data_IF_511440202843
#
_entry.id   IF_511440202843
#
_cell.length_a   1.000
_cell.length_b   1.000
_cell.length_c   1.000
_cell.angle_alpha   90.00
_cell.angle_beta   90.00
_cell.angle_gamma   90.00
#
_symmetry.space_group_name_H-M   'P 1'
#
loop_
_entity.id
_entity.type
_entity.pdbx_description
1 polymer ?
#
# COMPACT_ATOMS: atom_id res chain seq x y z
N UNK A 1 32.08 25.29 20.71
CA UNK A 1 31.10 24.74 21.51
C UNK A 1 29.87 24.53 20.62
N UNK A 2 29.64 23.42 19.97
CA UNK A 2 28.66 23.16 19.55
C UNK A 2 27.17 23.02 19.91
N UNK A 3 26.21 23.84 19.39
CA UNK A 3 25.23 24.52 20.03
C UNK A 3 24.07 23.34 19.48
N UNK A 4 24.02 22.74 20.30
CA UNK A 4 22.45 21.76 19.92
C UNK A 4 21.53 22.36 19.74
N UNK A 5 20.90 22.04 18.82
CA UNK A 5 19.80 22.39 18.11
C UNK A 5 18.96 21.65 19.47
N UNK A 6 17.82 22.76 19.70
CA UNK A 6 16.99 21.77 20.74
C UNK A 6 15.59 21.68 19.75
N UNK A 7 15.50 20.39 19.05
CA UNK A 7 14.61 19.76 18.33
C UNK A 7 13.25 19.43 19.21
N UNK A 8 12.31 20.70 19.25
CA UNK A 8 10.80 20.25 19.61
C UNK A 8 10.40 19.28 18.96
N UNK A 9 9.45 18.27 19.45
CA UNK A 9 8.73 17.47 18.73
C UNK A 9 7.88 17.86 18.28
N UNK A 10 7.29 18.04 16.94
CA UNK A 10 5.87 19.02 16.47
C UNK A 10 4.99 18.08 15.90
N UNK A 11 4.51 17.72 17.65
CA UNK A 11 2.91 17.13 17.29
C UNK A 11 1.94 16.75 16.20
N UNK A 12 1.60 18.21 16.00
CA UNK A 12 0.98 18.58 14.88
C UNK A 12 1.26 17.60 13.63
N UNK A 13 2.40 17.78 13.37
CA UNK A 13 3.23 16.90 12.08
C UNK A 13 3.11 14.84 12.30
N UNK A 14 3.37 14.93 13.90
CA UNK A 14 3.54 13.28 14.09
C UNK A 14 1.52 13.24 14.04
N UNK A 15 0.73 13.81 13.91
CA UNK A 15 -0.47 13.16 14.43
C UNK A 15 -1.04 13.49 13.24
N UNK A 16 -0.92 14.33 12.09
CA UNK A 16 -1.46 14.73 10.74
C UNK A 16 -0.39 12.98 9.78
N UNK A 17 0.71 12.65 10.18
CA UNK A 17 1.18 11.78 9.64
C UNK A 17 0.70 10.28 9.98
N UNK A 18 0.25 10.41 11.63
CA UNK A 18 -0.37 9.00 12.10
C UNK A 18 -1.72 9.47 11.55
N UNK A 19 -2.84 9.83 11.27
CA UNK A 19 -4.08 10.17 10.83
C UNK A 19 -3.85 9.63 9.14
N UNK A 20 -3.05 9.85 7.91
CA UNK A 20 -2.58 9.36 6.76
C UNK A 20 -2.43 8.14 7.27
N UNK A 21 -1.38 7.52 7.93
CA UNK A 21 -0.90 6.24 8.17
C UNK A 21 -1.49 5.44 8.30
N UNK A 22 -2.87 5.94 9.47
CA UNK A 22 -4.12 5.32 9.65
C UNK A 22 -4.91 5.27 8.64
N UNK A 23 -5.40 6.22 8.02
CA UNK A 23 -6.06 6.30 6.70
C UNK A 23 -5.95 5.50 5.34
N UNK A 24 -5.11 5.14 5.43
CA UNK A 24 -3.99 4.23 4.55
C UNK A 24 -4.35 2.49 4.95
N UNK A 25 -3.87 2.27 6.17
CA UNK A 25 -3.74 1.03 6.84
C UNK A 25 -5.75 0.70 7.05
N UNK A 26 -6.38 1.37 7.17
CA UNK A 26 -7.79 0.92 6.96
C UNK A 26 -8.24 0.68 5.63
N UNK A 27 -8.17 1.24 4.64
CA UNK A 27 -8.26 0.74 3.10
C UNK A 27 -7.31 -0.76 2.35
N UNK A 28 -5.93 -0.82 3.19
CA UNK A 28 -5.37 -1.42 2.75
C UNK A 28 -5.67 -2.82 3.36
N UNK A 29 -6.77 -3.03 4.58
CA UNK A 29 -7.48 -3.84 5.15
C UNK A 29 -8.60 -3.92 4.99
N UNK A 30 -9.38 -3.14 4.82
CA UNK A 30 -10.73 -3.10 4.49
C UNK A 30 -10.99 -3.45 3.03
N UNK A 31 -10.55 -3.56 1.96
CA UNK A 31 -10.58 -3.83 0.34
C UNK A 31 -10.25 -5.45 0.56
N UNK A 32 -9.47 -5.92 1.24
CA UNK A 32 -8.69 -7.18 0.98
C UNK A 32 -9.57 -8.25 1.47
N UNK A 33 -10.00 -7.78 2.53
CA UNK A 33 -11.12 -8.66 4.03
C UNK A 33 -12.50 -8.50 3.05
N UNK A 34 -13.27 -7.20 2.12
CA UNK A 34 -14.17 -7.40 1.39
C UNK A 34 -13.66 -8.46 -0.21
N UNK A 35 -13.00 -8.04 -0.71
CA UNK A 35 -12.58 -8.82 -1.91
C UNK A 35 -12.57 -10.44 -1.46
N UNK A 36 -11.97 -10.76 -0.32
CA UNK A 36 -11.58 -12.04 0.32
C UNK A 36 -12.96 -12.88 0.30
N UNK A 37 -14.14 -12.38 1.25
CA UNK A 37 -15.44 -12.54 1.66
C UNK A 37 -16.28 -12.64 -0.09
N UNK A 38 -16.11 -11.60 -0.66
CA UNK A 38 -17.07 -12.04 -2.27
C UNK A 38 -16.20 -12.93 -2.77
N UNK A 39 -14.80 -13.15 -2.52
CA UNK A 39 -14.18 -14.25 -4.00
C UNK A 39 -14.35 -15.41 -3.19
N UNK A 40 -14.71 -15.65 -1.63
CA UNK A 40 -14.81 -17.19 -1.36
C UNK A 40 -16.34 -17.20 -1.73
N UNK A 41 -17.75 -15.94 -1.40
CA UNK A 41 -18.73 -16.50 -1.96
C UNK A 41 -19.03 -16.65 -3.44
N UNK A 42 -18.16 -16.09 -4.03
CA UNK A 42 -18.32 -16.49 -5.58
C UNK A 42 -18.49 -17.86 -5.36
N UNK A 43 -16.78 -18.08 -5.30
CA UNK A 43 -16.57 -19.30 -5.54
C UNK A 43 -16.59 -20.93 -5.00
N UNK A 44 -18.09 -20.17 -3.50
CA UNK A 44 -18.92 -21.35 -3.34
C UNK A 44 -20.21 -21.57 -4.29
N UNK A 45 -20.96 -20.33 -4.44
CA UNK A 45 -21.91 -20.21 -5.51
C UNK A 45 -21.55 -20.96 -6.67
N UNK A 46 -20.39 -20.78 -7.80
CA UNK A 46 -20.05 -21.33 -8.58
C UNK A 46 -19.57 -22.69 -8.53
N UNK A 47 -19.02 -23.26 -6.94
CA UNK A 47 -18.67 -25.04 -6.78
C UNK A 47 -16.84 -24.65 -7.74
N UNK A 48 -16.70 -23.36 -7.68
CA UNK A 48 -15.28 -23.24 -8.24
C UNK A 48 -13.78 -23.75 -6.87
N UNK A 49 -12.72 -24.50 -6.90
CA UNK A 49 -11.56 -24.07 -6.35
C UNK A 49 -11.80 -22.80 -6.39
N UNK A 50 -10.49 -22.11 -5.02
CA UNK A 50 -10.89 -20.78 -4.54
C UNK A 50 -10.00 -19.61 -5.68
N UNK A 51 -10.53 -20.24 -6.77
CA UNK A 51 -10.02 -19.26 -7.74
C UNK A 51 -10.31 -17.72 -8.06
N UNK A 52 -11.20 -17.48 -7.45
CA UNK A 52 -11.05 -15.84 -7.61
C UNK A 52 -10.29 -15.37 -6.40
N UNK A 53 -9.99 -16.01 -5.48
CA UNK A 53 -8.94 -15.56 -4.20
C UNK A 53 -7.76 -15.61 -5.12
N UNK A 54 -7.60 -16.77 -5.29
CA UNK A 54 -5.65 -17.03 -6.84
C UNK A 54 -5.86 -15.52 -7.51
N UNK A 55 -6.91 -15.26 -8.66
CA UNK A 55 -6.76 -13.99 -9.29
C UNK A 55 -6.89 -12.87 -8.30
N UNK A 56 -7.24 -12.97 -7.35
CA UNK A 56 -7.12 -11.54 -6.35
C UNK A 56 -6.05 -11.60 -6.41
N UNK A 57 -5.45 -12.06 -5.62
CA UNK A 57 -3.72 -12.36 -5.00
C UNK A 57 -3.07 -11.76 -6.13
N UNK A 58 -3.19 -12.43 -7.57
CA UNK A 58 -2.37 -12.27 -8.16
C UNK A 58 -2.39 -10.78 -9.26
N UNK A 59 -3.66 -10.19 -8.81
CA UNK A 59 -4.21 -9.07 -9.58
C UNK A 59 -3.59 -7.94 -8.58
N UNK A 60 -3.57 -8.28 -7.12
CA UNK A 60 -3.19 -7.39 -6.22
C UNK A 60 -1.75 -7.05 -6.06
N UNK A 61 -0.53 -8.35 -6.27
CA UNK A 61 0.75 -8.40 -6.38
C UNK A 61 0.99 -7.43 -7.87
N UNK A 62 0.47 -8.09 -8.83
CA UNK A 62 0.93 -7.25 -10.08
C UNK A 62 0.74 -5.37 -10.03
N UNK A 63 -0.27 -5.18 -9.31
CA UNK A 63 -0.69 -3.98 -9.39
C UNK A 63 0.23 -3.21 -8.20
N UNK A 64 0.68 -4.00 -7.46
CA UNK A 64 1.66 -3.25 -6.49
C UNK A 64 3.10 -3.03 -6.96
N UNK A 65 3.39 -4.31 -7.53
CA UNK A 65 5.04 -4.54 -8.58
C UNK A 65 4.92 -3.36 -9.68
N UNK A 66 3.76 -3.03 -10.17
CA UNK A 66 3.47 -1.88 -10.88
C UNK A 66 3.96 -0.82 -10.52
N UNK A 67 2.96 -0.27 -9.41
CA UNK A 67 3.23 0.96 -8.25
C UNK A 67 4.60 1.14 -7.85
N UNK A 68 5.36 -0.24 -7.67
CA UNK A 68 6.77 0.37 -6.82
C UNK A 68 7.30 0.32 -7.64
N UNK A 69 7.57 0.18 -9.41
CA UNK A 69 7.96 0.05 -10.72
C UNK A 69 7.39 1.61 -11.02
N UNK A 70 7.17 2.27 -10.67
CA UNK A 70 6.35 3.63 -11.34
C UNK A 70 6.78 4.71 -10.36
N UNK A 71 7.31 4.49 -9.23
CA UNK A 71 7.09 5.40 -7.79
C UNK A 71 9.06 5.10 -8.13
N UNK A 72 9.75 4.03 -8.36
CA UNK A 72 11.17 4.02 -8.17
C UNK A 72 11.34 4.68 -9.54
N UNK A 73 10.67 4.59 -10.82
CA UNK A 73 11.13 5.25 -12.50
C UNK A 73 11.03 7.05 -11.61
N UNK A 74 10.05 7.73 -11.27
CA UNK A 74 9.47 8.94 -10.96
C UNK A 74 11.03 9.44 -9.92
N UNK A 75 11.68 8.37 -8.74
CA UNK A 75 12.79 8.84 -7.90
C UNK A 75 13.97 8.35 -9.19
N UNK A 76 14.35 7.83 -9.85
CA UNK A 76 15.60 7.16 -10.22
C UNK A 76 16.31 8.64 -11.43
N UNK A 77 17.28 9.18 -10.80
CA UNK A 77 17.69 10.54 -11.14
C UNK A 77 18.21 10.27 -12.87
N UNK A 78 17.98 10.99 -13.51
CA UNK A 78 18.79 10.58 -15.25
C UNK A 78 19.96 11.09 -15.09
N UNK A 79 20.63 9.58 -14.51
CA UNK A 79 21.90 9.98 -14.66
C UNK A 79 22.75 9.36 -15.85
N UNK A 80 22.92 9.91 -16.87
CA UNK A 80 23.21 9.39 -18.35
C UNK A 80 23.01 10.64 -19.17
N UNK A 81 23.84 11.38 -19.02
CA UNK A 81 23.93 12.47 -20.12
C UNK A 81 25.79 13.14 -19.42
N UNK A 82 26.05 11.73 -20.20
CA UNK A 82 27.81 11.68 -20.02
C UNK A 82 28.06 11.25 -21.60
#
# INVERSE_FOLDING_TARGET
MEKRKNIKPDYGKLLSAFGEASSLSIIFVFFPVIFLVLGVFLDKKFGTMPLFIILGVGFGIAAFAYQVKKVLSNLRPKDDQL
#
